data_IF_827392132869
#
_entry.id   IF_827392132869
#
_cell.length_a   1.000
_cell.length_b   1.000
_cell.length_c   1.000
_cell.angle_alpha   90.00
_cell.angle_beta   90.00
_cell.angle_gamma   90.00
#
_symmetry.space_group_name_H-M   'P 1'
#
loop_
_entity.id
_entity.type
_entity.pdbx_description
1 polymer ?
#
# COMPACT_ATOMS: atom_id res chain seq x y z
N UNK A 1 13.35 11.85 -25.33
CA UNK A 1 13.69 12.68 -26.59
C UNK A 1 13.21 12.46 -28.06
N UNK A 2 12.97 11.11 -28.15
CA UNK A 2 12.44 10.40 -29.23
C UNK A 2 10.88 10.91 -30.16
N UNK A 3 9.91 11.08 -28.81
CA UNK A 3 8.71 12.09 -29.65
C UNK A 3 8.42 13.21 -29.46
N UNK A 4 9.13 13.96 -28.78
CA UNK A 4 9.40 15.57 -28.80
C UNK A 4 9.83 15.99 -30.04
N UNK A 5 10.70 15.66 -30.51
CA UNK A 5 11.40 15.76 -31.81
C UNK A 5 10.86 15.35 -33.14
N UNK A 6 9.95 14.44 -32.90
CA UNK A 6 9.05 13.83 -34.09
C UNK A 6 7.89 15.12 -34.54
N UNK A 7 7.26 15.25 -32.97
CA UNK A 7 6.13 16.42 -33.32
C UNK A 7 6.49 17.73 -33.70
N UNK A 8 8.27 17.90 -33.55
CA UNK A 8 8.60 19.56 -33.73
C UNK A 8 8.71 19.46 -35.13
N UNK A 9 8.79 18.16 -35.95
CA UNK A 9 8.97 17.92 -37.23
C UNK A 9 8.01 18.10 -38.02
N UNK A 10 6.48 17.44 -37.43
CA UNK A 10 5.59 17.74 -37.81
C UNK A 10 4.80 18.65 -37.79
N UNK A 11 5.64 19.59 -37.30
CA UNK A 11 4.81 20.86 -37.12
C UNK A 11 3.39 21.09 -35.51
N UNK A 12 3.73 19.85 -35.13
CA UNK A 12 2.33 19.76 -34.25
C UNK A 12 2.99 20.63 -32.73
N UNK A 13 2.13 21.37 -32.57
CA UNK A 13 2.18 21.97 -31.00
C UNK A 13 3.02 20.77 -29.63
N UNK A 14 3.96 21.42 -28.64
CA UNK A 14 4.35 20.45 -28.01
C UNK A 14 3.13 20.29 -26.92
N UNK A 15 2.66 18.78 -27.01
CA UNK A 15 1.48 18.43 -26.32
C UNK A 15 1.43 19.38 -24.87
N UNK A 16 0.31 20.16 -25.01
CA UNK A 16 -0.17 20.68 -23.79
C UNK A 16 0.07 19.96 -22.50
N UNK A 17 1.32 19.91 -21.70
CA UNK A 17 1.47 19.08 -20.51
C UNK A 17 0.49 19.31 -19.65
N UNK A 18 0.03 18.09 -19.87
CA UNK A 18 -1.46 17.94 -19.26
C UNK A 18 -1.63 18.64 -17.45
N UNK A 19 -2.72 19.40 -17.81
CA UNK A 19 -2.95 20.26 -16.26
C UNK A 19 -2.28 19.28 -15.22
N UNK A 20 -1.43 20.08 -14.32
CA UNK A 20 -0.85 19.46 -13.26
C UNK A 20 -1.67 18.84 -12.68
N UNK A 21 -2.06 17.70 -12.90
CA UNK A 21 -3.13 16.40 -11.89
C UNK A 21 -2.25 16.36 -10.41
N UNK A 22 -3.19 17.55 -9.49
CA UNK A 22 -2.72 17.82 -8.34
C UNK A 22 -3.63 16.66 -7.25
N UNK A 23 -2.16 15.70 -7.64
CA UNK A 23 -2.80 13.87 -6.88
C UNK A 23 -2.65 14.85 -5.75
N UNK A 24 -3.75 13.99 -4.76
CA UNK A 24 -3.73 14.26 -2.76
C UNK A 24 -2.39 13.54 -2.56
N UNK A 25 -1.22 14.48 -2.52
CA UNK A 25 -0.26 14.54 -1.77
C UNK A 25 -0.45 13.37 -0.63
N UNK A 26 -0.23 12.69 -0.50
CA UNK A 26 -0.22 11.45 1.08
C UNK A 26 0.54 12.36 2.09
N UNK A 27 -0.33 13.04 3.28
CA UNK A 27 -0.07 13.76 4.38
C UNK A 27 0.56 12.61 5.41
N UNK A 28 1.57 12.15 4.80
CA UNK A 28 2.27 11.10 5.79
C UNK A 28 2.39 11.66 7.38
N UNK A 29 2.83 12.53 7.47
CA UNK A 29 2.63 13.16 8.92
C UNK A 29 1.00 12.89 9.46
N UNK A 30 0.36 13.41 9.47
CA UNK A 30 -1.13 13.67 9.87
C UNK A 30 -1.28 11.75 10.10
N UNK A 31 -1.30 11.28 9.08
CA UNK A 31 -1.62 10.15 8.84
C UNK A 31 -0.62 9.14 10.14
N UNK A 32 0.54 9.20 10.47
CA UNK A 32 1.62 9.01 11.63
C UNK A 32 0.74 9.17 13.04
N UNK A 33 0.33 10.54 12.78
CA UNK A 33 -0.13 11.29 14.56
C UNK A 33 -1.42 10.80 14.88
N UNK A 34 -2.32 10.42 13.91
CA UNK A 34 -3.79 9.91 13.76
C UNK A 34 -3.20 8.17 14.24
N UNK A 35 -2.43 7.49 13.75
CA UNK A 35 -1.85 5.94 13.92
C UNK A 35 -1.45 6.20 15.38
N UNK A 36 -0.62 6.97 15.60
CA UNK A 36 -0.39 7.08 17.14
C UNK A 36 -1.33 7.44 17.85
N UNK A 37 -2.16 8.75 18.25
CA UNK A 37 -2.63 8.30 19.01
C UNK A 37 -3.78 7.51 18.98
N UNK A 38 -4.65 6.73 18.40
CA UNK A 38 -5.31 5.54 18.06
C UNK A 38 -4.64 4.59 18.61
N UNK A 39 -3.41 3.84 18.63
CA UNK A 39 -2.34 3.04 19.35
C UNK A 39 -2.29 3.25 20.60
N UNK A 40 -2.00 4.73 20.98
CA UNK A 40 -2.21 5.04 22.51
C UNK A 40 -3.87 4.97 23.33
N UNK A 41 -4.82 5.45 22.73
CA UNK A 41 -6.20 5.16 23.48
C UNK A 41 -6.66 3.80 23.31
N UNK A 42 -6.06 2.56 22.22
CA UNK A 42 -6.32 1.31 22.16
C UNK A 42 -4.64 0.33 21.92
N UNK A 43 -4.70 0.23 23.17
CA UNK A 43 -3.03 -0.32 23.11
C UNK A 43 -3.43 -1.90 23.43
N UNK A 44 -4.99 -2.26 23.42
CA UNK A 44 -4.46 -3.69 22.99
C UNK A 44 -4.44 -4.31 21.14
N UNK A 45 -4.67 -2.55 20.65
CA UNK A 45 -5.13 -3.46 19.27
C UNK A 45 -4.02 -4.62 18.50
N UNK A 46 -2.62 -3.66 18.91
CA UNK A 46 -1.69 -4.95 18.22
C UNK A 46 -1.51 -6.34 18.50
N UNK A 47 -2.06 -6.44 20.17
CA UNK A 47 -1.84 -7.73 20.56
C UNK A 47 -2.94 -8.61 20.17
N UNK A 48 -4.17 -8.43 19.74
CA UNK A 48 -5.19 -8.70 18.69
C UNK A 48 -4.44 -9.13 17.28
N UNK A 49 -4.34 -8.23 17.07
CA UNK A 49 -3.85 -8.19 15.44
C UNK A 49 -2.41 -9.25 15.42
N UNK A 50 -1.67 -8.96 15.54
CA UNK A 50 -0.59 -9.63 15.69
C UNK A 50 -0.65 -11.61 16.84
N UNK A 51 -1.64 -11.71 18.06
CA UNK A 51 -1.97 -12.63 18.28
C UNK A 51 -2.92 -13.42 17.17
N UNK A 52 -3.78 -12.51 16.88
CA UNK A 52 -4.77 -12.99 15.76
C UNK A 52 -3.56 -13.73 14.52
N UNK A 53 -3.27 -13.21 13.90
CA UNK A 53 -2.26 -13.34 13.03
C UNK A 53 -1.03 -14.37 13.43
N UNK A 54 -0.90 -14.94 14.07
CA UNK A 54 -0.05 -15.92 14.80
C UNK A 54 -0.90 -17.27 14.88
N UNK A 55 -2.31 -17.29 15.77
CA UNK A 55 -2.83 -17.82 15.53
C UNK A 55 -3.67 -18.81 13.96
N UNK A 56 -3.74 -17.74 13.40
CA UNK A 56 -4.13 -18.16 11.72
C UNK A 56 -2.92 -18.75 11.41
N UNK A 57 -1.36 -18.05 11.19
CA UNK A 57 -0.51 -19.05 10.89
C UNK A 57 -0.34 -20.56 11.35
N UNK A 58 -0.09 -20.51 12.67
CA UNK A 58 -0.01 -21.73 13.08
C UNK A 58 -1.04 -22.91 12.97
N UNK A 59 -2.61 -22.06 13.09
CA UNK A 59 -3.70 -23.27 12.77
C UNK A 59 -3.61 -23.23 11.19
N UNK A 60 -3.16 -22.34 10.29
CA UNK A 60 -3.16 -23.20 9.18
C UNK A 60 -2.37 -23.72 8.61
N UNK A 61 -1.13 -24.00 9.28
CA UNK A 61 -0.20 -24.83 9.21
C UNK A 61 -0.35 -26.35 9.22
N UNK A 62 -0.98 -26.04 10.61
CA UNK A 62 -1.46 -27.41 11.31
C UNK A 62 -2.84 -28.17 10.40
N UNK A 63 -3.75 -26.85 9.96
CA UNK A 63 -4.93 -27.43 9.08
C UNK A 63 -3.95 -28.00 7.41
N UNK A 64 -3.04 -27.63 7.18
CA UNK A 64 -2.01 -28.29 5.91
C UNK A 64 -1.19 -29.43 5.97
N UNK A 65 -0.58 -29.54 7.48
CA UNK A 65 -0.72 -30.66 7.41
C UNK A 65 -1.21 -32.08 7.86
N UNK A 66 -2.58 -31.57 8.35
CA UNK A 66 -3.61 -32.43 8.50
C UNK A 66 -4.15 -32.50 6.85
N UNK A 67 -4.11 -31.85 6.67
CA UNK A 67 -4.72 -31.93 4.78
C UNK A 67 -3.85 -33.05 4.08
N UNK A 68 -2.60 -32.68 3.82
CA UNK A 68 -1.36 -33.09 2.87
C UNK A 68 -1.15 -34.29 3.72
N UNK A 69 -1.77 -34.90 4.63
CA UNK A 69 -1.43 -36.33 5.39
C UNK A 69 0.65 -36.42 5.30
N UNK A 70 0.88 -35.54 5.67
CA UNK A 70 2.28 -35.19 6.37
C UNK A 70 2.32 -36.36 7.87
N UNK A 71 1.85 -36.97 8.41
CA UNK A 71 1.55 -37.85 9.27
C UNK A 71 1.02 -39.37 9.30
#
# INVERSE_FOLDING_TARGET
MGEAKRRKNLGISPRETTEDIKLPQLDKKAIQQKVRSTLYKYPIIPFLFYGGAILILIGGLFLAFKFFNIA
#
